data_IF_381820680187
#
_entry.id   IF_381820680187
#
_cell.length_a   1.000
_cell.length_b   1.000
_cell.length_c   1.000
_cell.angle_alpha   90.00
_cell.angle_beta   90.00
_cell.angle_gamma   90.00
#
_symmetry.space_group_name_H-M   'P 1'
#
loop_
_entity.id
_entity.type
_entity.pdbx_description
1 polymer ?
#
# COMPACT_ATOMS: atom_id res chain seq x y z
N UNK A 1 31.41 -6.15 -1.93
CA UNK A 1 32.93 -5.29 -0.97
C UNK A 1 32.02 -5.27 0.45
N UNK A 2 32.78 -5.25 1.58
CA UNK A 2 32.74 -5.73 2.71
C UNK A 2 31.57 -4.77 3.73
N UNK A 3 31.35 -5.45 4.05
CA UNK A 3 29.74 -5.15 5.66
C UNK A 3 30.18 -4.05 6.47
N UNK A 4 31.94 -4.22 6.67
CA UNK A 4 32.67 -3.49 7.78
C UNK A 4 32.74 -2.21 8.01
N UNK A 5 31.50 -1.58 7.00
CA UNK A 5 32.35 0.22 7.35
C UNK A 5 31.12 0.96 8.14
N UNK A 6 29.69 0.46 8.70
CA UNK A 6 28.47 1.25 9.24
C UNK A 6 28.98 1.17 10.13
N UNK A 7 29.47 0.38 11.20
CA UNK A 7 29.63 0.44 12.77
C UNK A 7 30.38 1.46 13.60
N UNK A 8 30.78 2.48 13.27
CA UNK A 8 31.86 2.81 13.39
C UNK A 8 31.59 4.90 13.90
N UNK A 9 30.42 5.11 14.00
CA UNK A 9 30.08 6.74 13.90
C UNK A 9 28.97 7.27 15.39
N UNK A 10 28.97 6.38 16.02
CA UNK A 10 27.82 6.62 17.58
C UNK A 10 28.89 6.42 18.51
N UNK A 11 29.97 7.08 18.83
CA UNK A 11 30.69 6.85 19.93
C UNK A 11 31.24 8.77 20.01
N UNK A 12 30.52 9.50 20.61
CA UNK A 12 30.93 10.54 21.23
C UNK A 12 29.88 11.81 21.67
N UNK A 13 29.88 11.95 22.51
CA UNK A 13 28.57 13.46 22.87
C UNK A 13 27.71 13.80 23.88
N UNK A 14 27.98 12.94 25.17
CA UNK A 14 26.93 13.31 25.94
C UNK A 14 27.62 14.58 26.79
N UNK A 15 26.82 15.64 26.41
CA UNK A 15 27.38 17.07 27.23
C UNK A 15 25.96 17.17 28.33
N UNK A 16 25.96 16.61 29.69
CA UNK A 16 24.74 17.64 30.32
C UNK A 16 25.14 18.56 31.00
N UNK A 17 23.84 19.43 30.51
CA UNK A 17 24.14 20.70 30.99
C UNK A 17 23.12 20.69 32.38
N UNK A 18 23.39 20.65 33.14
CA UNK A 18 22.57 20.85 34.43
C UNK A 18 22.22 22.72 34.60
N UNK A 19 21.07 22.83 34.34
CA UNK A 19 20.48 24.46 34.16
C UNK A 19 20.18 24.49 35.85
N UNK A 20 20.71 25.23 37.00
CA UNK A 20 20.05 25.95 38.23
C UNK A 20 19.10 26.98 38.16
N UNK A 21 17.64 26.25 38.42
CA UNK A 21 17.27 27.79 38.52
C UNK A 21 17.23 28.00 40.23
N UNK A 22 17.45 29.18 39.94
CA UNK A 22 17.82 29.99 41.45
C UNK A 22 16.10 30.93 41.04
N UNK A 23 15.49 30.54 42.39
CA UNK A 23 13.80 31.22 43.03
C UNK A 23 14.84 32.43 43.75
N UNK A 24 14.17 33.85 43.08
CA UNK A 24 14.86 34.87 43.77
C UNK A 24 13.33 35.26 43.79
N UNK A 25 12.54 35.55 45.44
CA UNK A 25 10.96 35.88 45.47
C UNK A 25 11.47 37.52 45.89
N UNK A 26 10.82 38.58 45.38
CA UNK A 26 10.78 39.72 46.06
C UNK A 26 9.98 40.81 45.21
N UNK A 27 8.45 40.86 45.42
CA UNK A 27 8.27 42.44 45.64
C UNK A 27 6.66 42.85 43.99
N UNK A 28 5.55 42.71 45.24
CA UNK A 28 4.74 43.22 44.66
C UNK A 28 4.73 44.55 43.72
N UNK A 29 3.68 45.06 42.62
CA UNK A 29 3.20 45.82 42.32
C UNK A 29 1.82 45.94 41.32
N UNK A 30 0.43 45.70 41.55
CA UNK A 30 -0.58 46.23 40.86
C UNK A 30 -0.41 46.21 39.09
N UNK A 31 -1.13 45.59 38.11
CA UNK A 31 -1.41 46.30 37.37
C UNK A 31 -2.03 44.67 36.07
N UNK A 32 -3.83 45.67 36.28
CA UNK A 32 -4.50 44.56 35.52
C UNK A 32 -4.18 44.75 34.11
N UNK A 33 -4.11 43.33 33.31
CA UNK A 33 -3.66 43.43 32.34
C UNK A 33 -3.49 42.08 31.44
N UNK A 34 -3.60 41.07 32.63
CA UNK A 34 -3.13 39.56 32.51
C UNK A 34 -4.38 38.65 32.32
N UNK A 35 -5.90 39.36 32.78
CA UNK A 35 -6.84 38.70 32.10
C UNK A 35 -7.79 38.71 31.18
N UNK A 36 -7.56 39.57 30.44
CA UNK A 36 -7.76 39.49 29.35
C UNK A 36 -7.26 38.21 28.00
N UNK A 37 -6.00 38.42 28.15
CA UNK A 37 -5.54 37.62 26.94
C UNK A 37 -5.91 36.04 27.75
N UNK A 38 -6.03 35.67 28.63
CA UNK A 38 -6.03 34.83 29.24
C UNK A 38 -7.30 33.93 28.78
N UNK A 39 -8.47 34.86 28.91
CA UNK A 39 -9.89 34.54 28.51
C UNK A 39 -9.94 34.51 26.83
N UNK A 40 -8.80 35.72 26.18
CA UNK A 40 -9.35 35.42 24.84
C UNK A 40 -8.43 34.11 23.94
N UNK A 41 -7.74 33.57 24.59
CA UNK A 41 -6.89 32.79 24.50
C UNK A 41 -7.34 31.15 25.00
N UNK A 42 -8.17 31.26 26.16
CA UNK A 42 -9.20 30.21 26.44
C UNK A 42 -10.70 29.75 25.55
N UNK A 43 -11.43 31.17 25.07
CA UNK A 43 -12.27 31.46 23.73
C UNK A 43 -11.72 30.83 22.66
N UNK A 44 -10.46 31.09 22.11
CA UNK A 44 -10.06 30.70 20.92
C UNK A 44 -9.88 29.46 21.07
N UNK A 45 -9.39 29.00 21.81
CA UNK A 45 -9.37 27.08 22.05
C UNK A 45 -10.18 26.22 22.23
N UNK A 46 -11.39 27.18 23.18
CA UNK A 46 -12.80 26.37 22.57
C UNK A 46 -13.51 26.57 21.70
N UNK A 47 -13.29 27.74 20.98
CA UNK A 47 -14.28 27.68 19.64
C UNK A 47 -13.63 26.73 18.37
N UNK A 48 -12.35 26.60 18.40
CA UNK A 48 -11.32 25.57 17.37
C UNK A 48 -11.94 24.21 17.88
N UNK A 49 -11.63 24.30 19.41
CA UNK A 49 -12.12 22.77 19.71
C UNK A 49 -13.95 22.26 19.08
N UNK A 50 -14.69 23.50 19.58
CA UNK A 50 -16.33 22.94 19.29
C UNK A 50 -16.20 22.85 17.60
N UNK A 51 -15.18 23.84 17.12
CA UNK A 51 -15.35 23.45 15.34
C UNK A 51 -14.94 22.62 14.81
N UNK A 52 -13.77 22.04 15.56
CA UNK A 52 -13.32 20.21 15.04
C UNK A 52 -14.39 19.46 15.42
N UNK A 53 -14.96 19.63 16.44
CA UNK A 53 -16.00 18.66 17.14
C UNK A 53 -17.45 18.84 15.95
N UNK A 54 -18.03 19.90 15.60
CA UNK A 54 -18.96 19.95 14.75
C UNK A 54 -18.63 19.56 13.35
N UNK A 55 -17.38 19.91 12.86
CA UNK A 55 -17.12 19.18 11.34
C UNK A 55 -17.06 17.55 11.67
N UNK A 56 -16.33 16.93 12.73
CA UNK A 56 -16.39 15.29 12.77
C UNK A 56 -17.82 14.97 13.10
N UNK A 57 -19.03 15.47 13.68
CA UNK A 57 -20.27 14.71 13.90
C UNK A 57 -20.88 15.00 12.31
N UNK A 58 -20.60 15.89 12.09
CA UNK A 58 -21.07 16.18 10.71
C UNK A 58 -20.38 14.69 9.20
N UNK A 59 -19.28 14.79 9.36
CA UNK A 59 -18.38 13.70 8.44
C UNK A 59 -18.97 12.16 9.04
N UNK A 60 -18.95 11.83 10.35
CA UNK A 60 -19.64 10.30 11.22
C UNK A 60 -21.22 10.51 10.61
N UNK A 61 -21.84 11.72 10.25
CA UNK A 61 -23.73 11.74 9.95
C UNK A 61 -23.55 11.23 8.79
N UNK A 62 -22.59 11.88 7.96
CA UNK A 62 -22.96 11.37 6.43
C UNK A 62 -22.53 9.76 5.63
N UNK A 63 -21.71 8.92 6.66
CA UNK A 63 -21.56 7.72 6.79
C UNK A 63 -22.20 7.04 7.33
N UNK A 64 -22.52 6.91 8.14
CA UNK A 64 -22.38 5.90 9.35
C UNK A 64 -23.70 5.08 9.33
N UNK A 65 -25.40 5.33 8.32
CA UNK A 65 -26.20 4.43 8.26
C UNK A 65 -25.44 3.46 6.61
N UNK A 66 -24.86 4.01 5.73
CA UNK A 66 -24.10 3.49 5.01
C UNK A 66 -23.10 2.36 5.56
N UNK A 67 -22.21 2.66 5.94
CA UNK A 67 -21.64 1.33 6.94
C UNK A 67 -22.30 0.55 7.71
N UNK A 68 -23.99 0.75 8.67
CA UNK A 68 -24.62 0.29 9.04
C UNK A 68 -25.39 -0.93 7.88
N UNK A 69 -25.60 -0.48 7.09
CA UNK A 69 -26.03 -1.46 6.15
C UNK A 69 -25.01 -2.43 5.67
N UNK A 70 -23.78 -1.19 5.25
CA UNK A 70 -22.68 -2.55 4.29
C UNK A 70 -22.38 -3.27 5.49
N UNK A 71 -22.58 -3.45 6.92
CA UNK A 71 -22.30 -4.44 8.13
C UNK A 71 -23.57 -5.23 8.26
N UNK A 72 -24.64 -5.08 7.68
CA UNK A 72 -25.74 -6.12 8.08
C UNK A 72 -25.92 -6.57 6.74
N UNK A 73 -25.59 -6.22 5.56
CA UNK A 73 -25.65 -7.39 4.58
C UNK A 73 -23.68 -7.47 3.85
N UNK A 74 -23.35 -7.69 5.26
CA UNK A 74 -21.99 -8.28 4.79
C UNK A 74 -20.71 -7.51 3.50
N UNK A 75 -21.67 -6.58 3.25
CA UNK A 75 -20.67 -5.91 2.36
C UNK A 75 -19.59 -5.00 2.38
N UNK A 76 -19.14 -4.81 3.80
CA UNK A 76 -17.71 -3.48 3.61
C UNK A 76 -17.03 -3.94 2.95
N UNK A 77 -16.49 -4.35 2.38
CA UNK A 77 -15.30 -4.48 1.02
C UNK A 77 -16.06 -4.31 -0.22
N UNK A 78 -17.11 -4.57 -0.54
CA UNK A 78 -17.91 -4.74 -1.73
C UNK A 78 -17.92 -3.45 -2.40
N UNK A 79 -17.19 -3.02 -3.91
CA UNK A 79 -16.86 -2.44 -4.46
C UNK A 79 -17.74 -1.51 -4.95
N UNK A 80 -18.92 -1.95 -5.10
CA UNK A 80 -20.34 -0.70 -5.28
C UNK A 80 -20.57 -0.50 -3.97
N UNK A 81 -20.75 -0.80 -3.04
CA UNK A 81 -20.88 -0.58 -1.49
C UNK A 81 -20.00 0.86 -1.77
N UNK A 82 -18.11 0.72 -1.55
CA UNK A 82 -17.60 1.41 -1.33
C UNK A 82 -17.77 2.69 -2.17
N UNK A 83 -18.33 2.49 -3.28
CA UNK A 83 -18.43 3.27 -4.66
C UNK A 83 -19.89 4.60 -3.92
N UNK A 84 -20.85 3.90 -3.33
CA UNK A 84 -21.90 4.52 -2.77
C UNK A 84 -21.44 5.78 -1.61
N UNK A 85 -20.32 4.96 -0.54
CA UNK A 85 -19.88 5.49 0.49
C UNK A 85 -19.24 6.49 -0.18
N UNK A 86 -18.11 6.51 -1.08
CA UNK A 86 -17.60 7.83 -2.05
C UNK A 86 -18.23 8.59 -2.51
N UNK A 87 -19.71 8.29 -3.41
CA UNK A 87 -20.54 9.39 -3.82
C UNK A 87 -21.01 9.84 -2.67
N UNK A 88 -21.63 9.20 -1.89
CA UNK A 88 -22.13 9.93 -0.36
C UNK A 88 -20.80 11.22 0.32
N UNK A 89 -19.79 11.01 0.13
CA UNK A 89 -18.86 12.22 0.84
C UNK A 89 -19.04 13.19 -0.42
N UNK A 90 -18.67 12.74 -1.77
CA UNK A 90 -18.95 13.75 -2.57
C UNK A 90 -20.13 14.96 -2.69
N UNK A 91 -21.15 14.18 -2.32
CA UNK A 91 -22.26 14.72 -2.59
C UNK A 91 -22.75 15.92 -1.40
N UNK A 92 -21.78 16.31 -0.25
CA UNK A 92 -21.63 16.70 0.81
C UNK A 92 -20.34 17.70 0.71
N UNK A 93 -19.75 17.75 -0.81
CA UNK A 93 -18.87 18.84 -1.02
C UNK A 93 -17.21 18.47 -0.73
N UNK A 94 -17.28 16.92 -0.23
CA UNK A 94 -15.79 16.59 0.31
C UNK A 94 -15.13 15.48 -0.91
N UNK A 95 -13.97 15.86 -1.55
CA UNK A 95 -12.40 14.97 -1.89
C UNK A 95 -12.85 13.65 -1.27
N UNK A 96 -13.68 12.50 -2.42
CA UNK A 96 -13.00 11.85 -1.56
C UNK A 96 -12.64 10.35 -2.86
N UNK A 97 -11.91 9.26 -2.40
CA UNK A 97 -11.64 7.85 -3.32
C UNK A 97 -11.44 7.07 -2.54
N UNK A 98 -11.52 5.62 -2.99
CA UNK A 98 -11.34 4.35 -2.09
C UNK A 98 -9.64 4.23 -1.90
N UNK A 99 -8.87 3.74 -1.16
CA UNK A 99 -7.69 3.43 -0.91
C UNK A 99 -7.20 2.11 -1.73
N UNK A 100 -8.18 1.80 -2.98
CA UNK A 100 -7.01 1.25 -3.62
C UNK A 100 -6.93 1.86 -4.51
N UNK A 101 -8.28 3.11 -5.25
CA UNK A 101 -7.99 4.07 -6.38
C UNK A 101 -8.55 3.36 -7.72
N UNK A 102 -9.84 2.57 -6.99
CA UNK A 102 -10.43 1.66 -8.14
C UNK A 102 -11.68 2.48 -8.58
N UNK A 103 -12.19 3.02 -7.74
CA UNK A 103 -13.50 4.57 -7.81
C UNK A 103 -12.63 5.79 -8.07
N UNK A 104 -13.45 6.47 -9.31
CA UNK A 104 -12.81 8.26 -9.52
C UNK A 104 -13.02 9.06 -8.29
N UNK A 105 -12.32 10.25 -8.03
CA UNK A 105 -12.05 10.95 -7.22
C UNK A 105 -13.45 11.54 -7.27
N UNK A 106 -14.42 12.16 -5.99
CA UNK A 106 -15.56 13.13 -6.42
C UNK A 106 -14.92 14.61 -6.25
N UNK A 107 -15.30 15.61 -6.58
CA UNK A 107 -14.78 17.12 -6.27
C UNK A 107 -13.01 17.33 -6.77
N UNK A 108 -12.26 16.45 -7.30
CA UNK A 108 -11.21 16.16 -7.65
C UNK A 108 -10.70 17.53 -7.81
N UNK A 109 -11.58 18.86 -8.59
CA UNK A 109 -11.42 19.95 -8.81
C UNK A 109 -10.49 20.58 -7.56
N UNK A 110 -11.33 20.33 -6.38
CA UNK A 110 -10.71 20.88 -4.95
C UNK A 110 -9.62 20.86 -4.77
N UNK A 111 -8.92 19.42 -4.82
CA UNK A 111 -7.45 18.91 -4.80
C UNK A 111 -6.33 19.16 -6.16
N UNK A 112 -6.96 19.32 -7.04
CA UNK A 112 -6.30 20.25 -8.25
C UNK A 112 -6.22 20.96 -7.86
N UNK A 113 -6.58 22.58 -7.15
CA UNK A 113 -6.59 23.42 -6.98
C UNK A 113 -5.73 23.78 -5.56
N UNK A 114 -5.97 23.05 -4.76
CA UNK A 114 -4.82 22.74 -3.20
C UNK A 114 -3.66 22.81 -3.81
N UNK A 115 -3.07 21.43 -4.50
CA UNK A 115 -1.80 21.42 -5.33
C UNK A 115 -1.53 23.00 -5.84
N UNK A 116 -2.01 23.66 -6.88
CA UNK A 116 -1.91 25.00 -7.27
C UNK A 116 -1.76 25.58 -6.06
N UNK A 117 -2.53 25.81 -4.96
CA UNK A 117 -1.75 26.45 -4.22
C UNK A 117 -0.71 26.41 -3.15
N UNK A 118 -0.45 24.62 -3.09
CA UNK A 118 0.99 24.40 -2.49
C UNK A 118 2.36 25.23 -3.53
N UNK A 119 1.91 24.58 -5.01
CA UNK A 119 2.97 25.12 -5.68
C UNK A 119 3.43 26.67 -5.83
N UNK A 120 1.97 27.49 -5.43
CA UNK A 120 2.47 28.86 -5.74
C UNK A 120 2.56 29.59 -4.56
N UNK A 121 2.83 28.83 -3.57
CA UNK A 121 3.17 28.98 -1.80
C UNK A 121 1.83 30.31 -1.79
N UNK A 122 0.63 29.83 -2.10
CA UNK A 122 -0.30 30.50 -0.67
C UNK A 122 -0.93 29.80 0.21
N UNK A 123 -1.69 29.90 1.18
CA UNK A 123 -2.19 29.48 1.99
C UNK A 123 -3.36 28.90 1.32
N UNK A 124 -3.62 27.82 1.96
CA UNK A 124 -4.89 27.10 1.26
C UNK A 124 -5.09 25.78 2.48
N UNK A 125 -6.34 25.32 2.56
CA UNK A 125 -6.84 24.12 3.79
C UNK A 125 -7.78 23.19 2.56
N UNK A 126 -7.86 21.89 2.91
CA UNK A 126 -8.38 21.13 1.94
C UNK A 126 -8.71 19.76 3.34
N UNK A 127 -10.12 19.29 3.03
CA UNK A 127 -9.72 17.99 3.43
C UNK A 127 -10.65 16.96 2.82
N UNK A 128 -9.66 15.67 2.30
CA UNK A 128 -9.32 14.58 1.41
C UNK A 128 -10.17 13.32 2.66
N UNK A 129 -11.19 12.89 1.80
CA UNK A 129 -11.70 11.26 2.76
C UNK A 129 -11.16 10.46 1.90
N UNK A 130 -10.22 9.11 2.08
CA UNK A 130 -9.87 7.86 1.72
C UNK A 130 -10.87 6.25 2.15
N UNK A 131 -11.92 6.24 1.58
CA UNK A 131 -12.96 5.43 2.27
C UNK A 131 -11.72 3.85 2.04
N UNK A 132 -11.95 3.36 3.26
CA UNK A 132 -11.09 1.71 3.65
C UNK A 132 -11.83 0.59 3.12
N UNK A 133 -11.24 -0.57 2.45
CA UNK A 133 -12.32 -1.71 2.18
C UNK A 133 -12.03 -2.68 4.24
N UNK A 134 -11.54 -2.05 4.91
CA UNK A 134 -11.41 -2.22 6.22
C UNK A 134 -12.57 -2.15 6.89
N UNK A 135 -13.41 -1.55 6.92
CA UNK A 135 -14.67 -0.91 7.12
C UNK A 135 -14.33 0.79 8.38
N UNK A 136 -14.05 1.62 7.34
CA UNK A 136 -13.66 2.75 7.40
C UNK A 136 -13.47 4.15 6.69
N UNK A 137 -12.81 4.58 6.98
CA UNK A 137 -12.33 5.59 6.27
C UNK A 137 -10.59 6.71 6.94
N UNK A 138 -9.97 7.38 6.32
CA UNK A 138 -9.28 7.94 6.80
C UNK A 138 -9.66 9.38 6.60
N UNK A 139 -9.77 10.52 7.02
CA UNK A 139 -9.57 12.28 7.25
C UNK A 139 -8.62 12.39 7.06
N UNK A 140 -7.90 13.23 5.58
CA UNK A 140 -6.73 13.81 5.75
C UNK A 140 -7.57 15.65 5.82
N UNK A 141 -7.08 16.22 6.73
CA UNK A 141 -6.90 17.49 6.79
C UNK A 141 -5.96 18.05 6.42
N UNK A 142 -5.37 18.52 5.14
CA UNK A 142 -4.16 19.76 4.63
C UNK A 142 -4.50 21.47 5.01
N UNK A 143 -3.47 21.70 5.07
CA UNK A 143 -2.77 23.22 5.68
C UNK A 143 -2.02 23.12 4.45
N UNK A 144 -1.64 24.38 3.97
CA UNK A 144 -0.55 24.61 3.19
C UNK A 144 0.05 25.98 3.49
N UNK A 145 1.28 26.13 3.43
CA UNK A 145 1.72 27.79 4.08
C UNK A 145 2.89 27.75 3.25
N UNK A 146 3.65 28.55 2.51
CA UNK A 146 4.70 29.32 1.97
C UNK A 146 5.47 27.57 1.39
N UNK A 147 4.31 26.96 0.51
CA UNK A 147 4.91 25.66 0.09
C UNK A 147 5.25 24.85 0.81
N UNK A 148 4.92 24.47 2.50
CA UNK A 148 4.93 23.47 3.15
C UNK A 148 3.25 22.84 3.27
N UNK A 149 3.07 21.29 3.45
CA UNK A 149 1.90 21.16 3.81
C UNK A 149 1.98 20.55 5.39
N UNK A 150 1.41 20.64 6.06
CA UNK A 150 1.08 20.18 6.87
C UNK A 150 -0.35 18.96 7.10
N UNK A 151 -0.48 18.03 7.83
CA UNK A 151 -1.28 16.95 7.78
C UNK A 151 -2.10 16.45 8.80
N UNK A 152 -3.53 16.74 8.88
CA UNK A 152 -3.73 15.86 10.18
C UNK A 152 -4.76 14.93 9.51
N UNK A 153 -4.11 13.71 9.80
CA UNK A 153 -4.53 12.30 9.52
C UNK A 153 -5.39 11.89 10.72
N UNK A 154 -6.74 11.51 10.34
CA UNK A 154 -7.89 10.95 11.51
C UNK A 154 -8.37 9.44 10.78
N UNK A 155 -8.04 8.40 11.43
CA UNK A 155 -8.64 7.48 11.09
C UNK A 155 -10.08 6.79 12.05
N UNK A 156 -11.21 6.66 10.77
CA UNK A 156 -12.37 5.82 11.82
C UNK A 156 -12.70 5.06 11.04
N UNK A 157 -13.32 3.97 11.82
CA UNK A 157 -13.48 2.74 11.80
C UNK A 157 -15.16 2.28 12.22
N UNK A 158 -15.70 1.52 11.89
CA UNK A 158 -16.85 1.11 11.66
C UNK A 158 -16.90 -0.15 12.83
N UNK A 159 -17.50 -0.40 14.20
CA UNK A 159 -17.05 -1.13 14.74
C UNK A 159 -18.80 -1.23 15.79
N UNK A 160 -19.15 -2.28 16.53
CA UNK A 160 -20.65 -2.82 17.40
C UNK A 160 -21.44 -1.47 17.09
N UNK A 161 -21.89 -1.33 15.60
CA UNK A 161 -22.74 -0.66 15.26
C UNK A 161 -22.46 0.58 15.27
N UNK A 162 -21.42 1.36 15.49
CA UNK A 162 -20.73 2.89 15.47
C UNK A 162 -19.95 2.87 14.69
N UNK A 163 -19.60 4.26 14.14
CA UNK A 163 -18.23 4.97 13.98
C UNK A 163 -17.44 5.43 14.49
N UNK A 164 -16.69 5.42 14.73
CA UNK A 164 -15.52 6.41 15.59
C UNK A 164 -14.22 6.74 15.27
N UNK A 165 -13.57 7.27 15.92
CA UNK A 165 -11.89 8.16 15.23
C UNK A 165 -11.15 6.79 16.35
N UNK A 166 -10.93 6.14 15.31
CA UNK A 166 -9.55 5.03 16.61
C UNK A 166 -8.19 5.72 16.71
N UNK A 167 -7.67 6.68 16.03
CA UNK A 167 -6.01 7.39 15.71
C UNK A 167 -6.17 8.46 15.09
N UNK A 168 -6.00 9.32 15.59
CA UNK A 168 -5.25 10.20 14.80
C UNK A 168 -3.69 11.34 15.47
N UNK A 169 -3.22 11.32 14.39
CA UNK A 169 -1.60 12.12 14.08
C UNK A 169 -1.52 12.98 13.33
N UNK A 170 -0.08 14.03 13.14
CA UNK A 170 0.10 14.83 12.35
C UNK A 170 1.33 14.58 12.34
N UNK A 171 1.96 15.56 10.91
CA UNK A 171 2.87 15.59 10.69
C UNK A 171 3.30 16.83 9.41
N UNK A 172 4.35 17.43 9.11
CA UNK A 172 4.40 18.17 7.98
C UNK A 172 5.08 16.91 7.11
N UNK A 173 4.49 17.31 5.28
CA UNK A 173 4.58 16.29 4.81
C UNK A 173 6.52 16.34 4.78
N UNK A 174 7.11 15.25 4.49
CA UNK A 174 8.18 15.37 3.61
C UNK A 174 8.56 14.81 2.85
N UNK A 175 7.58 14.94 1.97
CA UNK A 175 6.95 14.11 0.43
C UNK A 175 6.27 14.61 0.17
N UNK A 176 5.92 15.56 -1.33
CA UNK A 176 4.73 15.79 -1.77
C UNK A 176 5.03 16.35 -2.93
N UNK A 177 4.20 15.49 -3.84
CA UNK A 177 4.04 15.57 -5.27
C UNK A 177 2.54 15.06 -5.99
N UNK A 178 2.29 16.39 -6.91
CA UNK A 178 0.94 15.96 -7.68
C UNK A 178 1.60 15.75 -8.85
N UNK A 179 1.24 14.37 -9.56
CA UNK A 179 2.19 13.48 -10.59
C UNK A 179 1.69 14.24 -12.25
N UNK A 180 2.22 13.68 -13.46
CA UNK A 180 1.72 14.25 -14.57
C UNK A 180 0.67 12.60 -14.74
N UNK A 181 0.94 11.93 -14.27
CA UNK A 181 -0.60 10.69 -14.55
C UNK A 181 -1.52 10.86 -13.60
N UNK A 182 -1.67 11.87 -12.64
CA UNK A 182 -2.84 12.38 -12.25
C UNK A 182 -2.80 11.58 -10.91
N UNK A 183 -2.06 11.34 -9.96
CA UNK A 183 -1.86 11.35 -8.66
C UNK A 183 -1.47 12.16 -7.38
N UNK A 184 -2.23 12.61 -6.45
CA UNK A 184 -1.47 13.43 -5.31
C UNK A 184 -0.57 12.09 -4.23
N UNK A 185 0.30 12.33 -4.01
CA UNK A 185 1.73 11.65 -3.73
C UNK A 185 2.44 12.29 -2.50
N UNK A 186 2.01 11.89 -1.64
CA UNK A 186 2.58 12.81 -0.49
C UNK A 186 3.12 11.23 0.94
N UNK A 187 3.90 11.72 1.84
CA UNK A 187 4.61 10.80 2.70
C UNK A 187 5.21 12.12 4.08
N UNK A 188 5.24 11.29 5.39
CA UNK A 188 5.56 11.53 6.30
C UNK A 188 5.99 10.76 7.77
N UNK A 189 6.32 10.93 8.89
CA UNK A 189 5.97 10.44 10.41
C UNK A 189 5.40 10.86 11.14
N UNK A 190 4.58 10.16 11.71
CA UNK A 190 3.54 11.16 12.08
C UNK A 190 3.66 10.00 13.65
N UNK A 191 3.08 10.38 14.95
CA UNK A 191 3.04 10.64 16.21
C UNK A 191 1.59 10.22 16.64
N UNK A 192 1.16 9.18 17.44
CA UNK A 192 0.36 9.19 18.55
C UNK A 192 0.60 8.76 19.72
N UNK A 193 -0.18 8.96 19.96
CA UNK A 193 0.32 8.03 22.31
C UNK A 193 -0.27 7.51 21.94
N UNK A 194 -0.93 6.23 21.59
CA UNK A 194 -0.59 4.70 21.46
C UNK A 194 0.32 4.42 20.76
N UNK A 195 0.52 5.02 20.03
CA UNK A 195 1.60 4.62 18.63
C UNK A 195 3.17 4.71 19.55
N UNK A 196 3.13 5.88 19.90
CA UNK A 196 4.59 6.18 20.73
C UNK A 196 4.94 4.76 21.98
N UNK A 197 3.68 4.64 22.70
CA UNK A 197 3.98 3.61 23.80
C UNK A 197 4.01 2.31 23.47
N UNK A 198 3.44 1.99 22.42
CA UNK A 198 3.99 0.80 21.43
C UNK A 198 5.35 0.47 21.00
N UNK A 199 5.52 1.37 20.13
CA UNK A 199 6.65 0.91 19.12
C UNK A 199 8.21 1.89 19.45
N UNK A 200 7.83 2.70 20.26
CA UNK A 200 8.77 4.31 20.57
C UNK A 200 9.26 4.62 19.68
N UNK A 201 8.40 4.84 18.70
CA UNK A 201 8.94 5.35 16.86
C UNK A 201 7.47 5.72 16.38
N UNK A 202 7.84 7.28 15.41
CA UNK A 202 6.61 7.46 14.79
C UNK A 202 6.21 6.08 13.72
N UNK A 203 4.23 6.37 13.26
CA UNK A 203 4.63 5.48 11.70
C UNK A 203 4.79 6.16 10.26
N UNK A 204 5.45 5.73 9.86
CA UNK A 204 5.80 6.17 8.23
C UNK A 204 4.37 6.29 7.69
N UNK A 205 4.26 7.10 7.14
CA UNK A 205 2.73 7.15 6.05
C UNK A 205 3.17 7.18 4.50
N UNK A 206 2.78 6.64 3.78
CA UNK A 206 3.39 6.87 2.68
C UNK A 206 1.75 7.05 1.36
N UNK A 207 1.26 7.71 1.04
CA UNK A 207 -0.15 7.96 0.55
C UNK A 207 -0.01 8.44 -1.10
N UNK A 208 -0.76 7.85 -1.71
CA UNK A 208 -1.09 7.68 -3.45
C UNK A 208 -2.59 7.81 -3.49
N UNK A 209 -3.13 8.65 -3.35
CA UNK A 209 -4.58 9.50 -4.53
C UNK A 209 -4.69 9.56 -5.34
N UNK A 210 -5.49 8.56 -6.10
CA UNK A 210 -5.63 8.89 -8.00
C UNK A 210 -7.00 10.36 -7.87
N UNK A 211 -6.56 11.27 -8.34
CA UNK A 211 -7.08 12.45 -8.73
C UNK A 211 -7.86 12.63 -10.12
N UNK A 212 -7.11 12.14 -11.06
CA UNK A 212 -7.63 12.22 -12.18
C UNK A 212 -8.18 11.22 -12.38
N UNK A 213 -9.13 11.19 -13.28
CA UNK A 213 -10.11 10.00 -13.82
C UNK A 213 -9.68 9.02 -14.53
N UNK A 214 -9.60 7.76 -14.42
CA UNK A 214 -9.30 6.60 -15.20
C UNK A 214 -10.64 6.11 -16.01
N UNK A 215 -10.47 5.89 -16.94
CA UNK A 215 -11.18 4.73 -17.88
C UNK A 215 -11.33 3.25 -16.74
N UNK A 216 -13.11 3.51 -16.64
CA UNK A 216 -13.54 2.31 -15.82
C UNK A 216 -13.19 1.25 -16.76
N UNK A 217 -13.28 0.67 -17.89
CA UNK A 217 -12.26 -0.54 -18.95
C UNK A 217 -11.05 -0.45 -18.40
N UNK A 218 -9.97 0.04 -17.71
CA UNK A 218 -8.85 -0.17 -17.19
C UNK A 218 -9.01 -0.64 -16.04
N UNK A 219 -9.61 -0.20 -15.55
CA UNK A 219 -10.02 -0.40 -13.98
C UNK A 219 -10.16 -2.44 -13.74
N UNK A 220 -11.28 -2.20 -14.67
CA UNK A 220 -11.75 -3.75 -14.42
C UNK A 220 -10.83 -4.70 -15.15
N UNK A 221 -9.59 -3.98 -15.68
CA UNK A 221 -9.10 -4.89 -16.47
C UNK A 221 -7.57 -5.16 -15.39
N UNK A 222 -6.94 -3.92 -14.53
CA UNK A 222 -6.81 -3.86 -13.52
C UNK A 222 -6.66 -5.08 -12.75
N UNK A 223 -8.74 -5.02 -12.17
CA UNK A 223 -9.11 -5.34 -11.09
C UNK A 223 -8.91 -7.52 -11.70
N UNK A 224 -9.06 -7.69 -12.57
CA UNK A 224 -9.31 -8.69 -13.32
C UNK A 224 -7.69 -9.73 -13.65
N UNK A 225 -7.34 -8.80 -13.94
CA UNK A 225 -5.53 -9.50 -14.29
C UNK A 225 -4.87 -9.23 -13.35
N UNK A 226 -4.28 -8.23 -13.26
CA UNK A 226 -2.95 -7.39 -12.57
C UNK A 226 -3.34 -7.82 -11.11
N UNK A 227 -4.36 -7.02 -10.29
CA UNK A 227 -4.14 -6.60 -9.10
C UNK A 227 -4.72 -7.75 -8.28
N UNK A 228 -5.14 -9.36 -8.74
CA UNK A 228 -4.83 -10.60 -8.68
C UNK A 228 -3.66 -11.18 -8.59
N UNK A 229 -2.44 -10.91 -9.11
CA UNK A 229 -1.20 -11.39 -8.64
C UNK A 229 -0.16 -10.67 -8.14
N UNK A 230 -0.46 -9.19 -8.11
CA UNK A 230 0.30 -8.39 -7.57
C UNK A 230 1.80 -8.81 -7.62
N UNK A 231 2.46 -7.61 -6.50
CA UNK A 231 3.89 -7.83 -6.50
C UNK A 231 4.48 -8.23 -5.04
N UNK A 232 3.70 -9.09 -4.35
CA UNK A 232 3.98 -9.39 -2.76
C UNK A 232 4.38 -11.24 -3.18
N UNK A 233 5.79 -11.12 -3.03
CA UNK A 233 6.39 -12.44 -2.83
C UNK A 233 6.44 -12.92 -4.15
N UNK A 234 6.46 -12.53 -5.16
CA UNK A 234 6.71 -12.88 -6.85
C UNK A 234 7.16 -12.12 -7.35
N UNK A 235 7.89 -12.63 -8.84
CA UNK A 235 8.51 -11.86 -9.82
C UNK A 235 7.91 -11.80 -11.00
N UNK A 236 6.19 -11.87 -10.97
CA UNK A 236 5.91 -12.67 -12.30
C UNK A 236 6.01 -10.72 -12.88
N UNK A 237 5.93 -9.86 -12.50
CA UNK A 237 5.40 -8.47 -13.64
C UNK A 237 6.71 -7.77 -13.20
N UNK A 238 7.75 -8.39 -12.92
CA UNK A 238 9.30 -7.78 -12.18
C UNK A 238 10.22 -8.00 -13.64
N UNK A 239 9.81 -9.33 -13.97
CA UNK A 239 11.20 -9.60 -14.85
C UNK A 239 10.10 -10.06 -16.46
N UNK A 240 11.17 -9.88 -17.45
CA UNK A 240 10.75 -10.67 -18.93
C UNK A 240 10.53 -11.88 -18.80
N UNK A 241 9.60 -12.29 -19.45
CA UNK A 241 9.20 -13.77 -19.88
C UNK A 241 8.27 -13.89 -20.87
N UNK A 242 7.76 -15.14 -21.27
CA UNK A 242 6.68 -15.09 -22.57
C UNK A 242 6.75 -17.14 -22.32
N UNK A 243 5.63 -17.47 -22.59
CA UNK A 243 5.26 -18.64 -22.61
C UNK A 243 6.06 -19.62 -23.65
N UNK A 244 6.89 -19.01 -24.80
CA UNK A 244 7.60 -19.35 -25.66
C UNK A 244 9.11 -19.74 -24.78
N UNK A 245 9.64 -18.97 -24.01
CA UNK A 245 10.74 -18.85 -22.88
C UNK A 245 10.20 -18.45 -21.90
N UNK A 246 10.19 -19.09 -20.13
CA UNK A 246 9.96 -18.52 -18.90
C UNK A 246 10.77 -17.48 -18.61
N UNK A 247 11.82 -17.35 -19.19
CA UNK A 247 12.83 -16.54 -18.51
C UNK A 247 13.19 -16.85 -16.99
N UNK A 248 13.52 -16.27 -16.31
CA UNK A 248 13.78 -16.07 -14.44
C UNK A 248 11.93 -16.11 -13.95
N UNK A 249 11.04 -16.08 -14.57
CA UNK A 249 9.99 -16.66 -13.34
C UNK A 249 9.80 -17.49 -12.92
N UNK A 250 9.60 -17.37 -11.35
CA UNK A 250 9.72 -18.17 -10.48
C UNK A 250 8.41 -19.52 -9.96
N UNK A 251 8.18 -20.38 -10.43
CA UNK A 251 6.99 -21.22 -10.97
C UNK A 251 6.62 -21.45 -8.82
N UNK A 252 7.68 -21.53 -8.02
CA UNK A 252 7.62 -21.56 -6.40
C UNK A 252 6.50 -20.61 -5.91
N UNK A 253 6.97 -19.21 -6.49
CA UNK A 253 6.58 -18.08 -6.14
C UNK A 253 4.75 -17.71 -6.56
N UNK A 254 4.58 -18.59 -7.70
CA UNK A 254 3.40 -18.29 -8.37
C UNK A 254 2.79 -20.29 -7.98
N UNK A 255 3.37 -20.86 -7.60
CA UNK A 255 2.91 -21.86 -7.04
C UNK A 255 2.11 -21.19 -5.40
N UNK A 256 2.82 -20.81 -4.52
CA UNK A 256 2.48 -20.09 -3.56
C UNK A 256 1.36 -18.85 -3.49
N UNK A 257 1.31 -17.96 -4.17
CA UNK A 257 0.66 -16.81 -4.39
C UNK A 257 -0.87 -17.64 -5.47
N UNK A 258 -0.54 -18.87 -6.30
CA UNK A 258 -2.17 -19.42 -6.71
C UNK A 258 -2.96 -20.86 -6.36
N UNK A 259 -1.90 -21.10 -5.37
CA UNK A 259 -2.17 -22.71 -4.45
C UNK A 259 -3.82 -22.29 -3.64
N UNK A 260 -3.93 -21.10 -3.09
CA UNK A 260 -5.19 -20.49 -2.17
C UNK A 260 -6.44 -20.34 -3.17
N UNK A 261 -5.87 -20.27 -4.45
CA UNK A 261 -7.25 -19.38 -5.63
C UNK A 261 -7.58 -20.72 -6.19
N UNK A 262 -6.42 -21.60 -6.43
CA UNK A 262 -7.14 -23.69 -7.01
C UNK A 262 -8.03 -24.17 -5.90
N UNK A 263 -7.34 -24.40 -4.88
CA UNK A 263 -7.68 -25.16 -3.15
C UNK A 263 -8.79 -24.33 -2.50
N UNK A 264 -8.92 -23.33 -2.38
CA UNK A 264 -9.86 -22.19 -1.55
C UNK A 264 -9.26 -22.31 -0.03
N UNK A 265 -8.24 -22.98 0.15
CA UNK A 265 -7.41 -23.02 1.52
C UNK A 265 -5.84 -22.39 1.68
N UNK A 266 -5.43 -21.81 2.67
CA UNK A 266 -3.71 -21.61 2.52
C UNK A 266 -2.85 -22.79 2.09
N UNK A 267 -2.02 -22.44 1.79
CA UNK A 267 -1.17 -23.13 1.77
C UNK A 267 -0.48 -24.06 2.72
N UNK A 268 -0.28 -25.30 2.97
CA UNK A 268 -0.09 -26.24 3.82
C UNK A 268 1.78 -26.51 4.24
N UNK A 269 2.13 -26.31 2.86
CA UNK A 269 3.62 -26.67 3.11
C UNK A 269 4.57 -25.15 3.81
N UNK A 270 4.55 -25.22 5.18
CA UNK A 270 4.96 -23.80 5.81
C UNK A 270 6.12 -24.13 6.44
N UNK A 271 7.34 -23.22 6.69
CA UNK A 271 8.46 -23.28 7.26
C UNK A 271 8.11 -23.79 8.77
N UNK A 272 9.39 -24.50 8.72
CA UNK A 272 9.37 -25.01 10.35
C UNK A 272 9.02 -24.36 11.52
N UNK A 273 8.29 -24.60 12.68
CA UNK A 273 8.00 -23.60 14.07
C UNK A 273 8.94 -22.97 14.30
N UNK A 274 10.28 -23.49 14.48
CA UNK A 274 11.44 -23.35 14.60
C UNK A 274 11.92 -21.86 13.37
N UNK A 275 11.32 -20.46 13.82
CA UNK A 275 11.87 -19.74 12.77
C UNK A 275 13.04 -19.62 12.43
N UNK A 276 13.09 -20.17 11.04
CA UNK A 276 14.90 -19.84 10.42
C UNK A 276 15.44 -21.42 10.05
N UNK A 277 14.71 -22.46 10.40
CA UNK A 277 14.85 -23.89 9.78
C UNK A 277 14.30 -24.02 8.45
N UNK A 278 14.91 -24.29 7.57
CA UNK A 278 14.06 -24.69 6.25
C UNK A 278 13.59 -25.98 6.14
N UNK A 279 12.34 -26.10 5.53
CA UNK A 279 11.29 -27.34 5.33
C UNK A 279 11.86 -27.57 4.13
N UNK A 280 11.89 -29.00 3.88
CA UNK A 280 11.66 -29.54 2.13
C UNK A 280 10.87 -30.33 2.22
N UNK A 281 9.80 -30.13 1.23
CA UNK A 281 8.71 -31.00 0.71
C UNK A 281 8.69 -31.77 -0.71
N UNK A 282 8.01 -32.98 -0.84
CA UNK A 282 8.21 -33.38 -1.88
C UNK A 282 6.33 -33.60 -2.16
N UNK A 283 6.58 -32.50 -3.22
CA UNK A 283 5.62 -32.29 -3.49
C UNK A 283 4.82 -33.10 -4.98
N UNK A 284 3.74 -34.09 -4.94
CA UNK A 284 3.49 -34.98 -5.83
C UNK A 284 3.25 -33.98 -7.01
N UNK A 285 3.41 -34.70 -8.43
CA UNK A 285 3.44 -34.22 -9.68
C UNK A 285 2.16 -33.08 -10.33
N UNK A 286 1.24 -34.28 -9.68
CA UNK A 286 -0.29 -33.73 -10.14
C UNK A 286 -0.90 -32.48 -9.42
N UNK A 287 -0.22 -32.59 -7.86
CA UNK A 287 -0.62 -31.55 -7.22
C UNK A 287 -0.35 -30.29 -7.29
N UNK A 288 1.21 -29.98 -7.88
CA UNK A 288 1.71 -28.64 -8.07
C UNK A 288 1.50 -28.56 -9.72
N UNK A 289 1.34 -29.33 -10.24
CA UNK A 289 1.21 -29.16 -12.04
C UNK A 289 -0.54 -28.50 -11.80
N UNK A 290 -1.27 -29.50 -11.06
CA UNK A 290 -2.83 -28.60 -10.76
C UNK A 290 -2.84 -27.14 -10.62
N UNK A 291 -2.35 -26.45 -9.95
CA UNK A 291 -1.99 -25.50 -9.51
C UNK A 291 -1.65 -24.26 -10.54
N UNK A 292 -0.50 -24.53 -11.12
CA UNK A 292 0.07 -23.88 -11.92
C UNK A 292 -0.69 -23.57 -13.54
N UNK A 293 -0.54 -25.03 -14.45
CA UNK A 293 -1.21 -25.25 -15.69
C UNK A 293 -2.81 -24.31 -16.13
N UNK A 294 -3.71 -24.29 -14.89
CA UNK A 294 -4.18 -23.58 -15.62
C UNK A 294 -4.12 -22.00 -15.73
N UNK A 295 -2.97 -21.47 -15.38
CA UNK A 295 -2.74 -20.76 -14.97
C UNK A 295 -1.59 -20.18 -16.32
N UNK A 296 -0.96 -21.07 -16.72
CA UNK A 296 0.08 -20.63 -17.63
C UNK A 296 0.10 -21.95 -19.05
N UNK A 297 0.24 -21.36 -19.93
CA UNK A 297 0.64 -22.72 -21.11
C UNK A 297 1.86 -23.54 -21.52
N UNK A 298 2.10 -23.76 -20.12
CA UNK A 298 3.40 -25.14 -19.77
C UNK A 298 3.02 -26.38 -19.89
N UNK A 299 3.87 -26.98 -20.73
CA UNK A 299 3.64 -28.38 -20.35
C UNK A 299 5.18 -29.25 -19.21
N UNK A 300 4.76 -29.99 -18.89
CA UNK A 300 5.13 -30.75 -17.84
C UNK A 300 6.85 -30.77 -17.73
N UNK A 301 6.86 -31.33 -19.29
CA UNK A 301 8.97 -31.05 -19.09
C UNK A 301 9.36 -29.79 -18.67
N UNK A 302 8.89 -29.14 -19.32
CA UNK A 302 9.41 -27.28 -19.59
C UNK A 302 9.40 -27.46 -18.11
N UNK A 303 8.11 -27.53 -17.61
CA UNK A 303 8.10 -26.93 -16.04
C UNK A 303 8.92 -27.39 -15.15
N UNK A 304 9.35 -29.13 -15.54
CA UNK A 304 10.45 -29.55 -14.72
C UNK A 304 11.28 -29.19 -14.61
N UNK A 305 11.85 -28.76 -16.31
CA UNK A 305 13.52 -27.86 -16.26
C UNK A 305 13.54 -26.25 -15.37
N UNK A 306 12.23 -25.77 -15.21
CA UNK A 306 12.10 -24.65 -14.47
C UNK A 306 12.02 -25.00 -12.74
N UNK A 307 11.95 -25.96 -12.58
CA UNK A 307 12.17 -26.42 -10.91
C UNK A 307 12.64 -27.63 -10.57
N UNK A 308 12.70 -27.92 -9.16
CA UNK A 308 13.90 -29.36 -9.22
C UNK A 308 12.49 -30.61 -8.89
N UNK A 309 12.51 -31.21 -10.02
CA UNK A 309 11.66 -32.21 -10.02
C UNK A 309 12.65 -33.58 -9.68
N UNK A 310 12.30 -34.63 -8.94
CA UNK A 310 12.80 -35.87 -9.02
C UNK A 310 11.67 -36.71 -9.79
N UNK A 311 12.06 -37.39 -10.92
CA UNK A 311 11.41 -38.20 -11.68
C UNK A 311 11.21 -40.08 -11.58
N UNK A 312 12.06 -40.40 -10.18
CA UNK A 312 12.20 -41.46 -9.54
C UNK A 312 10.42 -41.15 -8.73
N UNK A 313 10.19 -40.42 -7.94
CA UNK A 313 9.19 -40.09 -6.56
C UNK A 313 7.95 -39.40 -7.75
N UNK A 314 8.35 -38.60 -8.84
CA UNK A 314 7.08 -38.29 -9.45
C UNK A 314 6.87 -36.57 -8.28
N UNK A 315 7.86 -36.36 -7.82
CA UNK A 315 7.54 -35.10 -7.38
C UNK A 315 8.44 -34.10 -7.35
N UNK A 316 7.82 -32.44 -7.43
CA UNK A 316 8.62 -31.64 -6.89
C UNK A 316 8.93 -31.23 -5.94
N UNK A 317 10.51 -31.04 -5.41
CA UNK A 317 10.94 -30.86 -4.14
C UNK A 317 10.51 -29.43 -4.19
N UNK A 318 9.97 -28.45 -2.69
CA UNK A 318 9.89 -27.53 -2.52
C UNK A 318 10.56 -26.81 -1.49
N UNK A 319 10.38 -25.66 -1.02
CA UNK A 319 11.14 -25.29 0.15
C UNK A 319 10.35 -24.05 -0.05
N UNK A 320 9.52 -24.20 1.33
CA UNK A 320 8.69 -22.20 1.61
C UNK A 320 9.95 -21.28 2.01
N UNK A 321 9.67 -20.52 1.77
CA UNK A 321 9.91 -19.27 1.42
C UNK A 321 10.47 -19.05 3.14
N UNK A 322 11.72 -19.29 3.96
CA UNK A 322 11.96 -18.80 5.62
C UNK A 322 12.32 -17.25 5.61
N UNK A 323 12.44 -17.34 7.36
CA UNK A 323 12.80 -16.10 7.82
C UNK A 323 13.22 -15.31 7.00
N UNK A 324 14.71 -15.39 6.49
CA UNK A 324 15.52 -15.07 6.08
C UNK A 324 15.25 -14.53 4.29
N UNK A 325 13.99 -15.05 3.90
CA UNK A 325 13.23 -14.66 2.80
C UNK A 325 12.28 -14.17 2.43
N UNK A 326 11.54 -13.18 3.62
CA UNK A 326 10.29 -13.18 4.54
C UNK A 326 10.61 -11.31 4.47
N UNK A 327 10.44 -10.36 3.46
CA UNK A 327 10.41 -8.98 3.80
C UNK A 327 9.08 -8.68 4.01
N UNK A 328 8.89 -7.50 4.73
CA UNK A 328 7.60 -6.93 4.89
C UNK A 328 7.16 -5.16 4.66
N UNK A 329 7.73 -5.39 3.03
CA UNK A 329 7.91 -3.78 2.39
C UNK A 329 6.61 -3.85 2.23
N UNK A 330 6.16 -1.99 2.20
CA UNK A 330 4.95 -1.82 1.48
C UNK A 330 5.06 -2.38 -0.43
N UNK A 331 4.39 -2.51 -0.98
CA UNK A 331 4.07 -3.12 -2.69
C UNK A 331 3.84 -2.17 -3.60
N UNK A 332 4.08 -2.36 -4.53
CA UNK A 332 3.55 -1.56 -5.46
C UNK A 332 2.51 -2.55 -5.99
N UNK A 333 1.81 -1.33 -6.88
CA UNK A 333 0.15 -2.10 -7.85
C UNK A 333 0.29 -1.81 -9.36
N UNK A 334 0.25 -2.60 -10.31
CA UNK A 334 -0.25 -2.28 -11.47
C UNK A 334 -1.47 -1.31 -11.69
N UNK A 335 -1.47 -0.40 -12.67
CA UNK A 335 -2.38 0.32 -13.16
C UNK A 335 -2.41 0.48 -14.51
N UNK A 336 -3.98 -0.64 -15.11
CA UNK A 336 -3.68 -0.54 -16.74
C UNK A 336 -4.22 1.28 -17.48
N UNK A 337 -3.08 1.42 -18.19
CA UNK A 337 -3.63 3.04 -19.00
C UNK A 337 -3.66 2.70 -20.05
N UNK A 338 -3.92 1.51 -21.02
CA UNK A 338 -4.17 1.02 -22.28
C UNK A 338 -4.46 -0.70 -22.25
N UNK A 339 -4.67 -0.69 -23.43
CA UNK A 339 -4.95 -1.74 -23.72
C UNK A 339 -5.32 -2.27 -25.18
N UNK A 340 -4.96 -3.48 -25.67
CA UNK A 340 -5.07 -3.83 -27.25
C UNK A 340 -5.73 -5.32 -27.26
N UNK A 341 -7.01 -5.56 -27.93
CA UNK A 341 -7.21 -6.65 -28.30
C UNK A 341 -6.29 -7.04 -29.59
N UNK A 342 -5.34 -8.45 -29.76
CA UNK A 342 -4.78 -8.95 -30.30
C UNK A 342 -5.66 -10.29 -31.50
N UNK A 343 -4.87 -10.19 -32.56
CA UNK A 343 -5.83 -11.32 -33.80
C UNK A 343 -5.89 -12.64 -33.29
N UNK A 344 -5.67 -13.40 -32.18
CA UNK A 344 -5.53 -14.32 -31.85
C UNK A 344 -6.49 -14.84 -30.47
N UNK A 345 -7.00 -13.23 -30.09
CA UNK A 345 -7.96 -13.24 -28.94
C UNK A 345 -7.10 -13.22 -27.49
N UNK A 346 -5.67 -12.93 -27.39
CA UNK A 346 -5.12 -12.36 -26.33
C UNK A 346 -5.44 -10.93 -25.80
N UNK A 347 -4.91 -10.19 -25.02
CA UNK A 347 -5.04 -9.40 -24.66
C UNK A 347 -3.84 -8.57 -24.47
N UNK A 348 -3.51 -7.21 -24.69
CA UNK A 348 -2.10 -6.98 -24.69
C UNK A 348 -2.76 -5.84 -23.56
N UNK A 349 -2.03 -5.35 -22.07
CA UNK A 349 -2.25 -4.70 -21.51
C UNK A 349 -1.23 -3.89 -20.51
N UNK A 350 -1.30 -2.42 -21.13
CA UNK A 350 -0.09 -1.87 -20.78
C UNK A 350 -0.27 -1.05 -19.30
N UNK A 351 0.61 -1.18 -18.38
CA UNK A 351 0.33 -0.42 -16.91
C UNK A 351 1.44 -0.24 -16.48
N UNK A 352 1.22 0.55 -15.99
CA UNK A 352 2.16 1.83 -14.92
C UNK A 352 2.41 1.11 -13.64
N UNK A 353 3.78 1.05 -13.21
CA UNK A 353 3.46 0.46 -11.81
C UNK A 353 3.62 1.22 -10.61
N UNK A 354 2.61 2.17 -9.54
CA UNK A 354 2.56 2.70 -9.16
C UNK A 354 3.12 2.27 -8.00
N UNK A 355 4.26 3.38 -7.43
CA UNK A 355 4.79 2.94 -5.75
C UNK A 355 4.87 3.85 -4.77
N UNK A 356 3.39 3.87 -3.58
CA UNK A 356 3.55 4.47 -2.90
C UNK A 356 4.61 4.54 -2.15
N UNK A 357 5.44 4.26 -1.15
CA UNK A 357 6.55 4.35 -0.62
C UNK A 357 7.80 4.96 -0.94
N UNK A 358 7.72 4.97 -2.57
CA UNK A 358 8.82 5.65 -3.00
C UNK A 358 8.35 7.14 -3.35
N UNK A 359 6.70 7.32 -3.83
CA UNK A 359 6.06 8.82 -4.01
C UNK A 359 6.11 8.39 -5.49
N UNK A 360 6.11 7.40 -6.73
CA UNK A 360 6.58 7.28 -8.05
C UNK A 360 5.08 7.04 -8.22
N UNK A 361 4.32 7.61 -9.25
CA UNK A 361 3.11 7.18 -10.15
C UNK A 361 3.80 6.04 -11.36
N UNK A 362 4.54 5.78 -11.60
CA UNK A 362 5.56 5.18 -13.01
C UNK A 362 6.70 4.81 -12.50
N UNK A 363 7.30 3.93 -11.39
CA UNK A 363 9.03 3.80 -11.24
C UNK A 363 9.18 2.59 -12.07
N UNK A 364 8.64 1.81 -13.08
CA UNK A 364 8.19 1.48 -14.64
C UNK A 364 6.65 1.21 -15.29
N UNK A 365 6.82 0.86 -16.30
CA UNK A 365 6.08 0.81 -17.06
C UNK A 365 6.31 -0.99 -17.76
N UNK A 366 4.92 -1.78 -17.95
CA UNK A 366 5.02 -3.12 -18.38
C UNK A 366 3.78 -3.36 -19.33
N UNK A 367 4.33 -4.36 -20.05
CA UNK A 367 3.27 -5.03 -21.21
C UNK A 367 2.93 -6.51 -20.59
N UNK A 368 1.83 -6.98 -20.08
CA UNK A 368 1.21 -8.20 -19.65
C UNK A 368 0.41 -8.68 -20.77
N UNK A 369 0.57 -9.76 -21.23
CA UNK A 369 -0.49 -10.28 -22.38
C UNK A 369 -0.99 -11.48 -21.72
N UNK A 370 -2.45 -11.30 -21.78
CA UNK A 370 -3.18 -12.49 -21.44
C UNK A 370 -4.21 -13.12 -22.52
N UNK A 371 -4.15 -14.58 -21.96
CA UNK A 371 -5.47 -14.57 -22.91
C UNK A 371 -7.00 -15.46 -21.80
N UNK A 372 -8.16 -14.75 -22.34
CA UNK A 372 -8.63 -15.20 -21.65
C UNK A 372 -9.62 -16.23 -22.27
N UNK A 373 -10.36 -17.23 -20.99
CA UNK A 373 -10.28 -18.83 -21.31
C UNK A 373 -11.99 -18.73 -21.45
N UNK A 374 -12.78 -19.32 -22.19
CA UNK A 374 -13.76 -19.49 -22.22
C UNK A 374 -15.24 -19.98 -21.17
N UNK A 375 -14.08 -20.79 -19.78
CA UNK A 375 -14.49 -21.01 -19.05
C UNK A 375 -14.48 -19.93 -17.75
N UNK A 376 -14.51 -18.91 -18.19
CA UNK A 376 -14.08 -17.35 -17.27
C UNK A 376 -12.85 -17.83 -16.40
N UNK A 377 -11.84 -18.24 -16.88
CA UNK A 377 -10.56 -18.13 -16.28
C UNK A 377 -9.31 -17.34 -17.27
N UNK A 378 -8.17 -17.20 -16.97
CA UNK A 378 -7.13 -16.44 -17.66
C UNK A 378 -6.14 -17.32 -17.70
N UNK A 379 -5.17 -17.22 -18.76
CA UNK A 379 -3.59 -17.42 -19.28
C UNK A 379 -2.94 -16.49 -19.43
N UNK A 380 -1.76 -16.39 -18.13
CA UNK A 380 -1.07 -15.72 -19.21
C UNK A 380 0.20 -15.99 -19.59
N UNK A 381 0.37 -15.32 -20.67
CA UNK A 381 1.19 -15.26 -21.99
C UNK A 381 2.66 -14.84 -21.68
N UNK A 382 2.19 -13.37 -21.65
CA UNK A 382 3.64 -12.93 -21.32
C UNK A 382 3.66 -11.14 -20.58
N UNK A 383 5.28 -11.10 -19.68
CA UNK A 383 5.47 -9.85 -19.14
C UNK A 383 6.32 -9.33 -19.89
N UNK A 384 6.62 -7.97 -19.78
CA UNK A 384 7.68 -7.23 -20.82
C UNK A 384 7.71 -6.15 -20.18
N UNK A 385 8.89 -5.59 -19.24
CA UNK A 385 8.98 -4.38 -18.66
C UNK A 385 9.34 -3.43 -20.18
N UNK A 386 8.61 -2.35 -19.96
CA UNK A 386 8.91 -1.40 -21.36
C UNK A 386 10.17 -0.46 -20.79
N UNK A 387 11.02 -0.58 -21.59
CA UNK A 387 12.37 -0.43 -20.67
C UNK A 387 12.55 1.80 -21.45
N UNK A 388 13.16 2.34 -19.54
CA UNK A 388 13.27 3.97 -19.65
C UNK A 388 14.36 4.20 -18.69
N UNK A 389 14.96 5.27 -18.88
CA UNK A 389 16.11 5.59 -18.79
C UNK A 389 15.42 6.03 -17.09
N UNK A 390 14.03 6.51 -16.76
CA UNK A 390 13.33 6.17 -15.49
C UNK A 390 13.31 4.96 -14.78
N UNK A 391 13.38 4.18 -15.29
CA UNK A 391 12.89 3.04 -14.60
C UNK A 391 13.97 3.02 -12.92
N UNK A 392 12.84 2.64 -11.96
CA UNK A 392 13.33 2.13 -10.72
C UNK A 392 13.85 0.82 -10.91
N UNK A 393 15.04 0.71 -10.34
CA UNK A 393 15.51 -0.96 -9.22
C UNK A 393 14.20 -1.48 -8.76
N UNK A 394 13.67 -2.36 -8.35
CA UNK A 394 13.06 -3.15 -7.76
C UNK A 394 13.66 -3.24 -6.34
N UNK A 395 13.30 -2.43 -5.35
CA UNK A 395 13.51 -2.71 -3.42
C UNK A 395 12.99 -3.01 -2.89
N UNK A 396 11.61 -3.76 -3.11
CA UNK A 396 10.65 -4.60 -2.49
C UNK A 396 10.40 -6.30 -3.03
N UNK A 397 10.77 -6.78 -3.72
CA UNK A 397 11.25 -7.91 -4.03
C UNK A 397 12.53 -8.39 -3.36
N UNK A 398 12.38 -9.67 -2.89
CA UNK A 398 13.38 -10.42 -2.54
C UNK A 398 12.87 -11.85 -3.17
N UNK A 399 14.16 -11.87 -4.08
CA UNK A 399 14.06 -13.57 -4.38
C UNK A 399 14.78 -14.90 -3.47
N UNK A 400 13.63 -15.84 -4.30
CA UNK A 400 14.20 -16.74 -3.63
C UNK A 400 15.41 -17.27 -3.52
N UNK A 401 15.71 -18.13 -2.37
CA UNK A 401 17.17 -18.44 -2.28
C UNK A 401 17.26 -19.67 -3.39
N UNK A 402 19.04 -19.41 -3.71
CA UNK A 402 19.35 -20.15 -4.55
C UNK A 402 19.39 -21.62 -3.76
N UNK A 403 19.76 -22.76 -4.45
CA UNK A 403 20.11 -24.21 -3.98
C UNK A 403 21.50 -24.28 -2.98
N UNK A 404 22.41 -23.47 -3.56
CA UNK A 404 23.05 -22.84 -2.76
C UNK A 404 23.23 -21.79 -1.10
N UNK A 405 22.72 -21.09 -1.54
CA UNK A 405 22.29 -20.02 -0.66
C UNK A 405 21.22 -20.51 1.03
N UNK A 406 20.48 -21.44 -0.06
CA UNK A 406 19.38 -22.57 0.77
C UNK A 406 20.16 -23.14 1.88
N UNK A 407 21.60 -23.95 0.98
CA UNK A 407 22.21 -24.71 1.77
C UNK A 407 23.22 -24.38 2.73
N UNK A 408 24.22 -23.00 2.65
CA UNK A 408 24.32 -22.34 3.79
C UNK A 408 23.74 -21.46 4.62
N UNK A 409 22.47 -21.84 4.17
CA UNK A 409 21.97 -20.82 5.63
C UNK A 409 21.05 -22.29 6.52
N UNK A 410 20.34 -22.69 6.08
CA UNK A 410 19.57 -24.12 6.47
C UNK A 410 20.18 -25.95 6.55
N UNK A 411 21.13 -25.71 5.49
CA UNK A 411 21.68 -27.50 5.32
C UNK A 411 22.99 -27.50 6.41
N UNK A 412 23.24 -26.99 7.88
CA UNK A 412 24.25 -27.42 8.42
C UNK A 412 23.76 -27.61 9.24
N UNK A 413 22.09 -28.15 9.84
CA UNK A 413 21.54 -28.77 10.48
C UNK A 413 21.57 -30.59 10.74
#
# INVERSE_FOLDING_TARGET
MSLKRIVQFWRSGFIVISIMILLSVSGCSDTHLEDEQVVESEIAVQDQQQNVKDNEDEIIEICSQLYKKASEENKIADLEMIRIIVNQFGENGYPAVDSRNQIDMTEAEQVEWFCEMVDTQEEAEITIIEVSYLGGFIKYDLETKDGNVDVVRSYYKYENGNMKREVTGSYQAEYWNYTEDGYLMFSGVWFSEELYVLELSGAEEHTALRVQPLDETYRELSRKYLLPIGFEQNNMFIVDWSEDDFGELNFYDMFDLLYPKVYGTNIPYVADDNLGVGAVYQIPKDDFERVILPYFDIDSETLQSKTIYNAEDKTYEYKPRGFEEVEYPEYPYSEVIGFTENGDGTLTLTANVVFPYVGDSKVYAHEVVVRPLENGGVQYVSNRIIPSEDNCEETWHTPRLTAKEWDEIYGGK
#
